data_IF_209963817711
#
_entry.id   IF_209963817711
#
_cell.length_a   1.000
_cell.length_b   1.000
_cell.length_c   1.000
_cell.angle_alpha   90.00
_cell.angle_beta   90.00
_cell.angle_gamma   90.00
#
_symmetry.space_group_name_H-M   'P 1'
#
loop_
_entity.id
_entity.type
_entity.pdbx_description
1 polymer ?
#
# COMPACT_ATOMS: atom_id res chain seq x y z
N UNK A 1 32.90 2.03 -2.04
CA UNK A 1 31.66 2.38 -2.35
C UNK A 1 32.01 3.83 -3.39
N UNK A 2 31.50 3.62 -4.38
CA UNK A 2 31.45 4.82 -5.03
C UNK A 2 30.88 5.87 -4.40
N UNK A 3 30.83 7.08 -4.60
CA UNK A 3 30.19 8.36 -4.37
C UNK A 3 28.21 8.75 -4.25
N UNK A 4 28.43 8.20 -5.47
CA UNK A 4 27.46 8.05 -5.69
C UNK A 4 26.18 7.16 -5.34
N UNK A 5 26.82 5.47 -4.99
CA UNK A 5 26.12 4.62 -4.59
C UNK A 5 25.65 5.19 -2.79
N UNK A 6 26.51 5.63 -2.11
CA UNK A 6 26.53 6.64 -1.20
C UNK A 6 25.26 7.38 -0.68
N UNK A 7 25.49 8.12 -1.56
CA UNK A 7 24.73 9.18 -2.07
C UNK A 7 22.85 8.58 -2.30
N UNK A 8 22.71 8.05 -3.45
CA UNK A 8 21.95 7.01 -3.45
C UNK A 8 21.18 6.18 -2.64
N UNK A 9 22.07 5.84 -1.28
CA UNK A 9 22.03 5.17 -0.17
C UNK A 9 21.03 6.12 0.80
N UNK A 10 21.79 7.15 0.86
CA UNK A 10 21.03 8.40 1.86
C UNK A 10 19.81 8.53 1.04
N UNK A 11 19.19 9.08 0.14
CA UNK A 11 18.54 9.59 -0.72
C UNK A 11 17.25 8.84 -0.35
N UNK A 12 17.40 7.02 -0.50
CA UNK A 12 16.40 6.23 -0.13
C UNK A 12 16.21 6.04 0.86
N UNK A 13 16.91 6.08 1.97
CA UNK A 13 16.75 5.68 3.24
C UNK A 13 15.66 7.27 3.85
N UNK A 14 16.57 8.10 3.51
CA UNK A 14 15.85 9.96 3.54
C UNK A 14 14.36 9.58 3.03
N UNK A 15 14.22 8.97 1.87
CA UNK A 15 12.77 9.00 1.40
C UNK A 15 11.75 7.86 2.29
N UNK A 16 12.12 6.57 2.48
CA UNK A 16 11.84 5.46 3.05
C UNK A 16 11.60 6.23 4.60
N UNK A 17 12.30 6.90 5.56
CA UNK A 17 12.14 7.13 6.79
C UNK A 17 10.84 8.61 6.47
N UNK A 18 11.23 9.00 5.67
CA UNK A 18 9.39 10.08 5.21
C UNK A 18 8.34 9.44 5.39
N UNK A 19 8.71 8.72 4.25
CA UNK A 19 7.37 7.37 4.35
C UNK A 19 6.57 6.68 5.43
N UNK A 20 7.82 5.97 6.39
CA UNK A 20 7.45 5.76 7.71
C UNK A 20 6.72 6.50 8.62
N UNK A 21 7.77 7.62 8.65
CA UNK A 21 6.67 8.69 9.79
C UNK A 21 5.61 9.24 9.18
N UNK A 22 5.37 9.79 7.35
CA UNK A 22 3.84 9.65 7.15
C UNK A 22 3.04 8.27 7.29
N UNK A 23 3.42 7.65 7.38
CA UNK A 23 2.57 6.35 7.81
C UNK A 23 1.71 6.48 9.59
N UNK A 24 3.13 6.12 10.28
CA UNK A 24 2.75 6.26 11.71
C UNK A 24 1.58 7.76 12.20
N UNK A 25 1.27 8.37 11.07
CA UNK A 25 -0.07 9.54 11.28
C UNK A 25 -1.57 8.89 11.41
N UNK A 26 -1.71 7.99 10.49
CA UNK A 26 -2.39 7.18 9.92
C UNK A 26 -2.58 5.74 10.43
N UNK A 27 -3.14 5.59 12.04
CA UNK A 27 -3.90 4.55 12.25
C UNK A 27 -4.76 3.87 11.68
N UNK A 28 -4.57 2.73 11.29
CA UNK A 28 -5.39 1.49 10.24
C UNK A 28 -6.54 0.79 11.93
N UNK A 29 -7.93 0.91 11.24
CA UNK A 29 -8.67 0.03 12.08
C UNK A 29 -8.98 -0.99 11.14
N UNK A 30 -8.93 -1.16 10.18
CA UNK A 30 -9.32 -2.20 9.28
C UNK A 30 -7.78 -2.62 8.28
N UNK A 31 -6.99 -3.49 7.86
CA UNK A 31 -6.07 -4.02 7.25
C UNK A 31 -6.69 -4.09 5.78
N UNK A 32 -6.64 -3.66 4.90
CA UNK A 32 -6.81 -4.73 3.52
C UNK A 32 -5.91 -4.90 2.95
N UNK A 33 -6.08 -5.54 1.93
CA UNK A 33 -4.83 -5.54 0.30
C UNK A 33 -5.28 -4.80 -0.44
N UNK A 34 -4.22 -4.40 -1.31
CA UNK A 34 -4.58 -4.00 -2.42
C UNK A 34 -4.11 -5.29 -3.27
N UNK A 35 -4.36 -4.87 -4.71
CA UNK A 35 -4.27 -5.97 -5.93
C UNK A 35 -3.26 -5.71 -6.04
N UNK A 36 -2.28 -4.54 -6.37
CA UNK A 36 -0.76 -4.64 -6.67
C UNK A 36 0.15 -4.89 -5.53
N UNK A 37 0.01 -5.88 -4.62
CA UNK A 37 0.59 -5.57 -3.08
C UNK A 37 1.93 -6.52 -3.91
N UNK A 38 1.95 -7.45 -5.01
CA UNK A 38 2.70 -8.14 -4.94
C UNK A 38 3.90 -7.59 -6.54
N UNK A 39 3.07 -6.35 -6.87
CA UNK A 39 4.31 -5.72 -8.02
C UNK A 39 5.27 -5.07 -7.35
N UNK A 40 5.80 -4.55 -6.05
CA UNK A 40 6.51 -4.08 -5.92
C UNK A 40 7.97 -5.17 -5.84
N UNK A 41 7.61 -6.38 -5.08
CA UNK A 41 8.10 -7.10 -4.57
C UNK A 41 8.35 -8.30 -5.85
N UNK A 42 7.88 -8.17 -6.90
CA UNK A 42 7.68 -8.47 -8.40
C UNK A 42 9.07 -7.77 -9.12
N UNK A 43 9.08 -6.54 -9.16
CA UNK A 43 9.94 -5.72 -9.75
C UNK A 43 10.89 -5.34 -9.09
N UNK A 44 11.48 -5.65 -7.94
CA UNK A 44 12.49 -5.88 -7.02
C UNK A 44 13.05 -7.44 -7.67
N UNK A 45 12.34 -8.41 -7.43
CA UNK A 45 12.86 -9.99 -8.01
C UNK A 45 13.40 -9.89 -9.45
N UNK A 46 12.73 -9.15 -10.37
CA UNK A 46 13.07 -9.03 -11.89
C UNK A 46 14.88 -8.31 -12.21
N UNK A 47 14.65 -6.79 -10.89
CA UNK A 47 15.76 -6.26 -11.14
C UNK A 47 16.89 -7.24 -10.30
N UNK A 48 17.02 -7.85 -9.34
CA UNK A 48 17.87 -8.68 -8.97
C UNK A 48 17.77 -9.92 -10.37
N UNK A 49 17.24 -10.37 -10.80
CA UNK A 49 17.50 -11.31 -12.01
C UNK A 49 18.21 -11.02 -12.88
N UNK A 50 17.85 -9.94 -13.45
CA UNK A 50 18.21 -9.31 -15.03
C UNK A 50 19.78 -8.61 -14.38
N UNK A 51 20.09 -8.08 -12.90
CA UNK A 51 21.35 -8.08 -12.84
C UNK A 51 22.45 -9.16 -12.73
N UNK A 52 21.65 -10.23 -12.28
CA UNK A 52 22.36 -11.67 -12.13
C UNK A 52 22.71 -11.98 -13.33
N UNK A 53 22.12 -12.01 -14.29
CA UNK A 53 21.83 -12.79 -15.61
C UNK A 53 22.52 -11.93 -16.67
N UNK A 54 23.06 -10.81 -16.26
CA UNK A 54 24.13 -9.93 -17.32
C UNK A 54 25.12 -10.06 -16.73
N UNK A 55 25.54 -10.97 -16.09
CA UNK A 55 27.05 -11.28 -15.94
C UNK A 55 28.13 -10.21 -14.90
N UNK A 56 26.76 -9.37 -14.61
CA UNK A 56 27.85 -8.09 -13.71
C UNK A 56 28.20 -8.88 -11.67
N UNK A 57 29.29 -8.76 -12.05
CA UNK A 57 29.75 -9.17 -10.42
C UNK A 57 28.46 -8.50 -9.66
N UNK A 58 27.62 -8.95 -8.51
CA UNK A 58 26.79 -8.11 -7.53
C UNK A 58 27.49 -7.86 -6.83
N UNK A 59 27.61 -6.20 -6.88
CA UNK A 59 28.56 -6.03 -5.77
C UNK A 59 28.01 -6.20 -4.20
N UNK A 60 28.80 -6.33 -3.06
CA UNK A 60 28.11 -6.35 -1.62
C UNK A 60 27.07 -5.25 -1.30
N UNK A 61 27.43 -4.11 -2.11
CA UNK A 61 26.87 -2.79 -2.05
C UNK A 61 25.40 -3.06 -2.84
N UNK A 62 25.03 -3.70 -3.70
CA UNK A 62 24.48 -3.91 -4.15
C UNK A 62 22.99 -5.22 -3.51
N UNK A 63 23.43 -5.90 -2.92
CA UNK A 63 22.98 -6.76 -1.98
C UNK A 63 22.23 -6.08 -0.23
N UNK A 64 23.10 -5.04 -0.43
CA UNK A 64 22.81 -3.91 1.12
C UNK A 64 21.94 -2.99 0.41
N UNK A 65 21.50 -2.67 -0.76
CA UNK A 65 20.34 -1.60 -1.56
C UNK A 65 19.27 -2.75 -1.48
N UNK A 66 19.38 -3.85 -1.76
CA UNK A 66 18.15 -4.69 -2.02
C UNK A 66 17.19 -5.07 -0.63
N UNK A 67 18.39 -5.43 0.35
CA UNK A 67 17.89 -5.45 1.66
C UNK A 67 17.21 -4.07 2.04
N UNK A 68 17.78 -2.83 2.06
CA UNK A 68 16.89 -1.94 2.88
C UNK A 68 15.56 -1.57 1.77
N UNK A 69 15.94 -1.72 0.67
CA UNK A 69 14.48 -1.49 -0.31
C UNK A 69 13.57 -2.71 0.23
N UNK A 70 13.34 -3.20 0.51
CA UNK A 70 12.63 -4.66 0.43
C UNK A 70 11.52 -3.87 1.42
N UNK A 71 11.47 -3.91 3.22
CA UNK A 71 10.58 -3.33 3.63
C UNK A 71 10.08 -2.26 3.70
N UNK A 72 10.33 -1.67 3.35
CA UNK A 72 10.18 -0.20 2.23
C UNK A 72 9.29 -0.39 1.53
N UNK A 73 9.10 -0.97 0.39
CA UNK A 73 8.65 -1.98 -0.29
C UNK A 73 7.01 -2.80 0.01
N UNK A 74 7.69 -3.10 1.37
CA UNK A 74 6.17 -4.03 2.63
C UNK A 74 5.68 -2.82 2.79
N UNK A 75 6.33 -2.08 3.79
CA UNK A 75 5.74 -0.99 4.42
C UNK A 75 4.95 0.24 4.05
N UNK A 76 5.66 0.36 2.52
CA UNK A 76 4.53 1.54 1.73
C UNK A 76 3.25 1.09 1.31
N UNK A 77 3.16 0.05 0.99
CA UNK A 77 1.84 -0.73 0.54
C UNK A 77 0.38 -0.96 1.29
N UNK A 78 0.97 -0.69 3.00
CA UNK A 78 -0.23 -0.30 3.48
C UNK A 78 -1.41 0.25 2.91
N UNK A 79 -2.83 -0.59 3.09
CA UNK A 79 -4.13 -0.43 2.85
C UNK A 79 -5.16 -0.54 3.67
N UNK A 80 -6.13 0.12 3.65
CA UNK A 80 -7.11 -0.40 4.40
C UNK A 80 -8.12 0.76 4.79
N UNK A 81 -8.77 0.84 6.04
CA UNK A 81 -9.70 1.96 6.71
C UNK A 81 -9.62 2.08 7.66
N UNK A 82 -9.35 3.89 7.56
CA UNK A 82 -8.77 4.42 9.25
C UNK A 82 -9.94 5.41 9.58
N UNK A 83 -9.85 6.32 10.37
CA UNK A 83 -10.80 7.01 11.09
C UNK A 83 -11.09 8.18 10.12
N UNK A 84 -10.75 8.27 9.20
CA UNK A 84 -10.41 10.02 8.55
C UNK A 84 -10.88 9.16 6.66
N UNK A 85 -10.75 8.38 6.11
CA UNK A 85 -10.93 7.87 5.52
C UNK A 85 -10.16 6.65 4.85
N UNK A 86 -10.09 6.16 3.45
CA UNK A 86 -9.64 4.90 3.06
C UNK A 86 -8.01 5.13 2.85
N UNK A 87 -7.34 4.12 3.07
CA UNK A 87 -5.37 4.81 2.57
C UNK A 87 -5.74 3.13 1.84
N UNK A 88 -4.67 3.88 0.68
CA UNK A 88 -4.46 2.96 -0.38
C UNK A 88 -2.89 3.58 -0.59
N UNK A 89 -1.60 2.42 -0.24
CA UNK A 89 -0.80 2.59 -0.99
C UNK A 89 -0.28 4.02 -0.17
N UNK A 90 -0.30 3.93 0.97
CA UNK A 90 -0.02 5.26 1.60
C UNK A 90 -0.65 6.70 1.27
N UNK A 91 -1.70 6.97 0.30
CA UNK A 91 -2.38 8.05 -0.07
C UNK A 91 -3.75 7.74 0.75
N UNK A 92 -3.72 8.51 1.52
CA UNK A 92 -5.49 8.68 2.18
C UNK A 92 -6.30 9.76 1.59
N UNK A 93 -7.50 9.14 0.89
CA UNK A 93 -8.32 9.37 0.51
C UNK A 93 -9.45 10.02 1.91
N UNK A 94 -9.89 10.77 1.99
CA UNK A 94 -10.47 11.38 3.19
C UNK A 94 -12.10 11.35 2.89
N UNK A 95 -12.65 10.64 3.68
CA UNK A 95 -14.06 10.64 3.67
C UNK A 95 -15.22 11.24 3.11
N UNK A 96 -15.13 13.20 2.86
CA UNK A 96 -15.51 14.40 2.44
C UNK A 96 -15.02 13.90 0.56
N UNK A 97 -14.20 13.35 0.34
CA UNK A 97 -13.53 12.99 -1.06
C UNK A 97 -14.11 11.92 -1.81
N UNK A 98 -15.00 10.82 -0.54
CA UNK A 98 -15.09 9.97 -1.31
C UNK A 98 -16.74 10.31 -2.13
N UNK A 99 -16.84 10.25 -3.12
CA UNK A 99 -18.25 10.55 -3.86
C UNK A 99 -18.85 9.43 -3.82
N UNK A 100 -18.64 7.87 -4.16
CA UNK A 100 -19.10 6.46 -3.74
C UNK A 100 -18.62 5.34 -3.24
N UNK A 101 -19.18 4.80 -2.94
CA UNK A 101 -18.09 3.85 -2.28
C UNK A 101 -19.30 2.61 -2.35
N UNK A 102 -18.88 1.24 -2.65
CA UNK A 102 -19.64 -0.26 -2.92
C UNK A 102 -19.17 -1.22 -2.28
N UNK A 103 -19.40 -2.33 -1.39
CA UNK A 103 -19.14 -3.92 -0.77
C UNK A 103 -19.68 -4.66 -0.99
N UNK A 104 -18.74 -5.45 -1.76
CA UNK A 104 -19.42 -6.85 -2.41
C UNK A 104 -18.65 -8.06 -1.95
N UNK A 105 -19.54 -9.15 -1.30
CA UNK A 105 -18.64 -10.22 -0.69
C UNK A 105 -18.70 -11.70 -2.33
N UNK A 106 -17.59 -11.71 -1.62
CA UNK A 106 -17.00 -12.59 -2.96
C UNK A 106 -16.45 -13.92 -1.65
N UNK A 107 -16.55 -15.16 -2.78
CA UNK A 107 -16.17 -16.48 -2.29
C UNK A 107 -15.37 -16.90 -0.76
N UNK A 108 -14.36 -15.83 -0.73
CA UNK A 108 -13.60 -15.89 0.61
C UNK A 108 -12.71 -14.77 0.71
N UNK A 109 -13.71 -13.58 0.16
CA UNK A 109 -13.29 -12.02 0.64
C UNK A 109 -14.23 -10.88 -0.16
N UNK A 110 -13.93 -9.77 0.64
CA UNK A 110 -14.71 -8.81 0.51
C UNK A 110 -13.96 -7.44 -0.39
N UNK A 111 -14.59 -7.71 -1.33
CA UNK A 111 -13.99 -6.38 -2.09
C UNK A 111 -14.97 -5.03 -2.09
N UNK A 112 -14.62 -4.14 -1.30
CA UNK A 112 -14.42 -2.12 -1.38
C UNK A 112 -14.40 -1.86 -2.91
N UNK A 113 -15.01 -1.57 -3.10
CA UNK A 113 -15.27 -0.21 -4.26
C UNK A 113 -15.14 1.49 -4.04
N UNK A 114 -14.34 2.11 -3.94
CA UNK A 114 -14.78 3.32 -3.71
C UNK A 114 -14.20 4.38 -5.09
N UNK A 115 -15.05 5.52 -4.89
CA UNK A 115 -14.30 6.64 -6.16
C UNK A 115 -14.45 7.52 -5.19
N UNK A 116 -13.13 8.50 -5.86
CA UNK A 116 -12.52 9.63 -5.25
C UNK A 116 -11.93 10.42 -5.78
N UNK A 117 -11.75 11.94 -6.08
CA UNK A 117 -11.33 12.18 -7.43
C UNK A 117 -11.30 12.10 -8.61
N UNK A 118 -12.73 11.50 -9.01
CA UNK A 118 -12.82 10.59 -10.04
C UNK A 118 -12.34 9.27 -10.66
N UNK A 119 -11.61 9.03 -9.38
CA UNK A 119 -10.68 7.64 -9.73
C UNK A 119 -11.60 6.43 -9.11
N UNK A 120 -12.05 5.04 -9.58
CA UNK A 120 -12.39 4.70 -8.76
C UNK A 120 -11.15 3.45 -8.99
N UNK A 121 -11.22 3.02 -7.40
CA UNK A 121 -10.57 1.91 -6.92
C UNK A 121 -10.87 0.77 -5.64
N UNK A 122 -10.09 -0.31 -5.33
CA UNK A 122 -10.87 -0.77 -4.76
C UNK A 122 -9.54 -1.82 -3.81
N UNK A 123 -10.68 -2.15 -2.47
CA UNK A 123 -9.52 -2.96 -1.95
C UNK A 123 -10.39 -4.33 -1.28
N UNK A 124 -9.16 -5.32 -1.39
CA UNK A 124 -9.64 -6.67 -0.53
C UNK A 124 -9.67 -6.80 0.54
N UNK A 125 -10.42 -7.11 1.22
CA UNK A 125 -10.27 -7.88 3.33
C UNK A 125 -10.41 -9.36 3.06
N UNK A 126 -9.56 -9.92 3.63
CA UNK A 126 -10.30 -11.13 4.36
C UNK A 126 -11.48 -11.37 4.71
N UNK A 127 -12.66 -12.69 4.71
CA UNK A 127 -13.96 -13.15 4.92
C UNK A 127 -13.77 -11.78 6.59
N UNK A 128 -13.39 -12.87 7.23
CA UNK A 128 -13.20 -12.31 8.83
C UNK A 128 -13.17 -10.50 9.24
N UNK A 129 -12.46 -10.36 8.70
CA UNK A 129 -12.56 -8.84 8.64
C UNK A 129 -13.35 -7.69 7.41
N UNK A 130 -13.72 -8.25 6.64
CA UNK A 130 -14.87 -8.03 5.61
C UNK A 130 -16.22 -7.52 6.08
N UNK A 131 -17.05 -8.61 6.85
CA UNK A 131 -17.87 -8.26 7.95
C UNK A 131 -17.71 -7.13 8.58
N UNK A 132 -16.86 -6.38 9.64
CA UNK A 132 -16.78 -6.12 10.17
C UNK A 132 -16.02 -4.90 9.34
N UNK A 133 -15.56 -5.08 8.33
CA UNK A 133 -15.79 -3.94 7.96
C UNK A 133 -17.02 -3.08 7.15
N UNK A 134 -17.85 -4.02 6.46
CA UNK A 134 -19.31 -3.86 5.86
C UNK A 134 -20.30 -3.31 6.96
N UNK A 135 -19.89 -3.79 8.86
CA UNK A 135 -20.63 -3.32 9.74
C UNK A 135 -20.51 -1.76 10.10
N UNK A 136 -18.95 -1.51 10.02
CA UNK A 136 -18.70 -0.53 10.16
C UNK A 136 -18.58 0.70 9.54
N UNK A 137 -18.84 0.33 8.09
CA UNK A 137 -19.24 1.29 7.08
C UNK A 137 -20.63 1.41 6.90
N UNK A 138 -22.01 0.48 7.59
CA UNK A 138 -22.92 0.90 7.44
C UNK A 138 -23.48 1.79 8.52
N UNK A 139 -22.83 1.24 10.01
CA UNK A 139 -23.22 2.28 10.97
C UNK A 139 -22.39 3.53 11.12
N UNK A 140 -21.13 3.79 10.29
CA UNK A 140 -20.77 5.08 10.34
C UNK A 140 -21.77 6.22 9.50
N UNK A 141 -22.30 6.94 10.40
CA UNK A 141 -23.33 8.42 10.18
C UNK A 141 -22.55 9.65 9.30
N UNK A 142 -21.04 9.21 9.29
CA UNK A 142 -20.17 10.62 8.82
C UNK A 142 -19.77 9.99 6.97
N UNK A 143 -20.08 8.48 6.72
CA UNK A 143 -20.38 7.94 5.81
C UNK A 143 -21.43 7.83 4.63
N UNK A 144 -21.78 8.90 3.60
CA UNK A 144 -23.08 9.27 3.67
C UNK A 144 -23.12 9.07 2.04
N UNK A 145 -22.25 8.05 1.37
CA UNK A 145 -21.97 7.82 -0.23
C UNK A 145 -21.92 6.37 -0.60
N UNK A 146 -23.43 5.65 0.44
CA UNK A 146 -23.04 3.85 -0.25
C UNK A 146 -23.65 4.15 -1.28
N UNK A 147 -23.71 3.26 -2.58
CA UNK A 147 -24.26 2.86 -3.42
C UNK A 147 -24.41 1.36 -2.84
N UNK A 148 -25.62 1.18 -3.16
CA UNK A 148 -26.52 -0.44 -2.83
C UNK A 148 -26.10 -1.30 -4.42
#
# INVERSE_FOLDING_TARGET
MDLLTIIGLIVILGISGMLFLKERKHKLIYCGRNQNYYLVPLIIIIFIGVTFFSGRSIKPADIMVVIVIIPVAFVGNKCGITENGILLSSYLTTWDKISSYSITEEKNRYTLYYEGNGVRRRINFSKSVGEEVDNYLSKNRKIRHRKK
#
